data_IF_936693249899
#
_entry.id   IF_936693249899
#
_cell.length_a   1.000
_cell.length_b   1.000
_cell.length_c   1.000
_cell.angle_alpha   90.00
_cell.angle_beta   90.00
_cell.angle_gamma   90.00
#
_symmetry.space_group_name_H-M   'P 1'
#
loop_
_entity.id
_entity.type
_entity.pdbx_description
1 polymer ?
#
# COMPACT_ATOMS: atom_id res chain seq x y z
N UNK A 1 -18.63 11.75 4.61
CA UNK A 1 -17.40 11.06 3.07
C UNK A 1 -18.57 10.80 2.00
N UNK A 2 -18.55 11.89 0.72
CA UNK A 2 -18.96 11.59 -0.14
C UNK A 2 -18.64 10.53 -0.94
N UNK A 3 -19.61 9.79 -1.80
CA UNK A 3 -19.81 8.36 -2.37
C UNK A 3 -18.39 8.83 -3.75
N UNK A 4 -18.47 10.43 -4.62
CA UNK A 4 -17.72 10.11 -5.48
C UNK A 4 -15.55 10.17 -4.59
N UNK A 5 -15.71 10.60 -3.28
CA UNK A 5 -14.42 10.58 -3.07
C UNK A 5 -13.80 9.10 -2.83
N UNK A 6 -14.87 8.46 -1.99
CA UNK A 6 -14.59 7.12 -2.04
C UNK A 6 -14.24 6.48 -3.41
N UNK A 7 -15.11 6.70 -4.52
CA UNK A 7 -14.45 6.00 -5.83
C UNK A 7 -13.42 6.31 -5.96
N UNK A 8 -13.19 7.93 -5.87
CA UNK A 8 -11.99 8.33 -6.73
C UNK A 8 -10.60 7.64 -5.92
N UNK A 9 -10.69 7.89 -4.47
CA UNK A 9 -9.39 6.83 -3.72
C UNK A 9 -9.63 5.51 -4.19
N UNK A 10 -10.29 4.50 -4.42
CA UNK A 10 -10.68 3.16 -4.48
C UNK A 10 -10.15 3.02 -6.41
N UNK A 11 -10.39 3.56 -6.89
CA UNK A 11 -9.60 3.72 -8.55
C UNK A 11 -8.34 4.00 -8.61
N UNK A 12 -7.82 5.11 -7.52
CA UNK A 12 -6.55 5.43 -7.13
C UNK A 12 -5.87 4.15 -6.95
N UNK A 13 -6.16 3.71 -5.46
CA UNK A 13 -5.41 2.25 -5.15
C UNK A 13 -5.30 1.31 -5.83
N UNK A 14 -6.37 1.10 -6.47
CA UNK A 14 -6.41 -0.45 -7.51
C UNK A 14 -5.78 0.33 -8.79
N UNK A 15 -5.17 0.98 -9.11
CA UNK A 15 -4.77 1.53 -10.29
C UNK A 15 -3.25 1.30 -9.88
N UNK A 16 -3.13 2.15 -8.84
CA UNK A 16 -1.73 1.78 -8.34
C UNK A 16 -0.93 0.27 -8.39
N UNK A 17 -1.81 -0.55 -7.61
CA UNK A 17 -1.46 -2.13 -7.20
C UNK A 17 -1.73 -2.59 -8.64
N UNK A 18 -2.58 -2.71 -9.85
CA UNK A 18 -2.33 -2.87 -11.26
C UNK A 18 -0.95 -2.25 -11.66
N UNK A 19 -0.79 -1.04 -11.69
CA UNK A 19 0.41 -0.84 -12.29
C UNK A 19 1.89 -1.19 -11.63
N UNK A 20 1.89 -1.18 -10.79
CA UNK A 20 2.91 -2.30 -9.37
C UNK A 20 2.86 -3.75 -9.98
N UNK A 21 1.78 -4.56 -11.00
CA UNK A 21 1.83 -5.52 -10.72
C UNK A 21 2.35 -5.96 -12.20
N UNK A 22 2.12 -4.78 -12.94
CA UNK A 22 2.30 -4.70 -14.59
C UNK A 22 4.04 -4.39 -14.81
N UNK A 23 4.05 -3.48 -14.32
CA UNK A 23 5.57 -2.85 -14.58
C UNK A 23 6.54 -2.82 -13.30
N UNK A 24 6.34 -3.40 -12.42
CA UNK A 24 7.17 -3.70 -11.05
C UNK A 24 7.39 -5.36 -11.03
N UNK A 25 6.05 -6.55 -11.05
CA UNK A 25 6.56 -7.41 -10.52
C UNK A 25 6.05 -7.27 -9.54
N UNK A 26 5.33 -6.62 -9.02
CA UNK A 26 4.81 -6.58 -7.21
C UNK A 26 5.64 -5.88 -6.63
N UNK A 27 6.83 -5.92 -7.27
CA UNK A 27 7.93 -5.49 -5.69
C UNK A 27 7.58 -4.34 -4.94
N UNK A 28 7.00 -3.04 -5.64
CA UNK A 28 6.96 -1.77 -4.29
C UNK A 28 6.05 -2.35 -3.61
N UNK A 29 4.80 -3.17 -3.46
CA UNK A 29 3.87 -3.84 -2.37
C UNK A 29 4.68 -4.66 -1.53
N UNK A 30 5.13 -5.64 -2.42
CA UNK A 30 6.45 -6.18 -1.02
C UNK A 30 7.32 -5.67 -0.99
N UNK A 31 7.86 -4.52 -1.04
CA UNK A 31 8.84 -3.45 -0.21
C UNK A 31 8.01 -2.82 0.48
N UNK A 32 7.31 -2.29 0.47
CA UNK A 32 6.07 -1.48 1.46
C UNK A 32 5.87 -1.98 2.48
N UNK A 33 4.99 -3.98 2.20
CA UNK A 33 4.57 -4.65 3.29
C UNK A 33 6.09 -5.41 4.07
N UNK A 34 7.25 -5.24 3.56
CA UNK A 34 8.37 -5.24 4.29
C UNK A 34 9.05 -4.57 5.26
N UNK A 35 8.79 -3.24 4.93
CA UNK A 35 8.51 -1.85 5.70
C UNK A 35 7.98 -1.48 6.76
N UNK A 36 6.73 -2.00 6.79
CA UNK A 36 5.37 -1.97 7.26
C UNK A 36 6.33 -3.30 8.51
N UNK A 37 6.41 -4.27 8.38
CA UNK A 37 6.57 -5.22 9.21
C UNK A 37 7.75 -4.28 10.45
N UNK A 38 8.99 -4.22 9.76
CA UNK A 38 10.09 -3.26 10.10
C UNK A 38 9.56 -2.15 11.27
N UNK A 39 8.42 -1.60 10.67
CA UNK A 39 7.89 -0.12 11.74
C UNK A 39 6.97 -0.99 12.75
N UNK A 40 6.10 -2.42 12.43
CA UNK A 40 5.53 -2.94 13.47
C UNK A 40 6.44 -3.14 14.43
N UNK A 41 7.73 -4.27 14.17
CA UNK A 41 8.66 -4.43 15.10
C UNK A 41 9.39 -3.09 15.77
N UNK A 42 9.57 -2.19 15.06
CA UNK A 42 10.13 -1.16 16.03
C UNK A 42 9.31 -0.69 16.95
N UNK A 43 8.23 -0.60 16.38
CA UNK A 43 6.80 0.27 17.68
C UNK A 43 6.92 -0.71 18.90
N UNK A 44 7.14 -2.04 18.56
CA UNK A 44 6.82 -2.92 19.20
C UNK A 44 7.60 -3.28 20.64
N UNK A 45 8.92 -2.52 20.23
CA UNK A 45 10.32 -2.51 20.72
C UNK A 45 10.02 -1.15 21.55
N UNK A 46 9.03 -0.23 21.35
CA UNK A 46 8.86 0.66 22.54
C UNK A 46 7.72 0.98 23.17
N UNK A 47 6.95 -0.35 23.21
CA UNK A 47 5.83 -0.77 24.17
C UNK A 47 6.05 -1.45 25.16
#
# INVERSE_FOLDING_TARGET
>A
MTNRIAITLGALILGGVALDVAINDSAALVFAGRKLVDLIEYLAFWR
#
